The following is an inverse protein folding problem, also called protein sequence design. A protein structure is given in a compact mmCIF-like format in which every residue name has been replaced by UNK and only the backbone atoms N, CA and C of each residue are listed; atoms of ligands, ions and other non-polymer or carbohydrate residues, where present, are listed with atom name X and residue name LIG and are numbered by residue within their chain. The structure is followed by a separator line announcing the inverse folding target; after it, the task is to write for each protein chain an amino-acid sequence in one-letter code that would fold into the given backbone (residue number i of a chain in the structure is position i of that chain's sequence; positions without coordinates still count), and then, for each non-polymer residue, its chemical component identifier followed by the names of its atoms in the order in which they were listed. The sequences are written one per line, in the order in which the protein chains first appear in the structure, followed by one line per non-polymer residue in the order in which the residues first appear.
data_IF_835219779676
#
_entry.id   IF_835219779676
#
_cell.length_a   1.000
_cell.length_b   1.000
_cell.length_c   1.000
_cell.angle_alpha   90.00
_cell.angle_beta   90.00
_cell.angle_gamma   90.00
#
_symmetry.space_group_name_H-M   'P 1'
#
loop_
_entity.id
_entity.type
_entity.pdbx_description
1 polymer ?
#
# COMPACT_ATOMS: atom_id res chain seq x y z
N UNK A 1 18.87 20.88 -3.95
CA UNK A 1 18.99 20.07 -4.28
C UNK A 1 20.16 18.97 -3.29
N UNK A 2 19.68 18.54 -2.13
CA UNK A 2 20.81 17.67 -1.60
C UNK A 2 20.18 16.17 -2.01
N UNK A 3 21.35 15.80 -2.68
CA UNK A 3 21.71 14.68 -2.65
C UNK A 3 21.69 13.63 -1.54
N UNK A 4 21.07 12.41 -1.20
CA UNK A 4 21.39 11.60 0.26
C UNK A 4 22.27 10.77 0.18
N UNK A 5 23.23 11.34 1.38
CA UNK A 5 24.45 10.98 1.63
C UNK A 5 24.49 9.40 1.80
N UNK A 6 25.49 9.02 1.34
CA UNK A 6 25.97 7.50 1.72
C UNK A 6 25.35 6.56 2.60
N UNK A 7 24.81 5.79 2.64
CA UNK A 7 24.25 5.37 3.92
C UNK A 7 25.49 5.15 5.06
N UNK A 8 25.57 5.23 6.37
CA UNK A 8 26.57 5.68 7.27
C UNK A 8 26.26 3.85 7.73
N UNK A 9 27.23 3.37 7.68
CA UNK A 9 26.82 1.73 7.42
C UNK A 9 27.65 1.53 9.06
N UNK A 10 27.47 2.57 9.98
CA UNK A 10 27.69 2.31 11.40
C UNK A 10 26.53 2.32 12.62
N UNK A 11 25.34 2.57 12.11
CA UNK A 11 23.98 2.97 12.54
C UNK A 11 23.39 2.37 13.34
N UNK A 12 23.31 1.89 14.43
CA UNK A 12 22.56 1.05 15.24
C UNK A 12 21.11 0.43 14.92
N UNK A 13 21.05 -0.55 14.26
CA UNK A 13 19.93 -1.07 13.80
C UNK A 13 18.57 -0.68 14.10
N UNK A 14 18.22 -0.28 15.65
CA UNK A 14 17.49 0.33 15.85
C UNK A 14 17.23 2.06 15.50
N UNK A 15 18.07 2.81 14.98
CA UNK A 15 18.12 4.06 14.47
C UNK A 15 18.22 4.12 13.14
N UNK A 16 17.97 3.14 12.18
CA UNK A 16 18.08 2.96 10.86
C UNK A 16 16.34 3.38 10.43
N UNK A 17 16.73 4.65 9.87
CA UNK A 17 15.26 4.76 8.72
C UNK A 17 14.46 3.80 7.53
N UNK A 18 13.64 3.22 7.65
CA UNK A 18 13.06 2.27 6.55
C UNK A 18 13.85 2.87 5.12
N UNK A 19 14.17 2.06 4.26
CA UNK A 19 14.75 3.10 2.76
C UNK A 19 13.14 2.67 1.91
N UNK A 20 12.37 3.71 2.42
CA UNK A 20 11.08 3.66 1.99
C UNK A 20 11.08 4.49 0.86
N UNK A 21 11.80 4.66 -0.13
CA UNK A 21 11.45 5.56 -1.36
C UNK A 21 10.19 6.40 -1.89
N UNK A 22 9.45 5.77 -1.39
CA UNK A 22 7.80 5.67 -2.50
C UNK A 22 6.79 5.38 -1.40
N UNK A 23 6.36 6.64 -1.08
CA UNK A 23 5.15 6.98 0.11
C UNK A 23 3.62 6.06 -0.66
N UNK A 24 3.15 4.89 -0.69
CA UNK A 24 2.64 4.03 -1.60
C UNK A 24 1.17 5.02 -1.01
N UNK A 25 0.74 5.81 -0.25
CA UNK A 25 -0.75 6.94 -0.57
C UNK A 25 -0.42 7.69 -1.76
N UNK A 26 0.89 8.34 -1.84
CA UNK A 26 1.40 9.06 -2.91
C UNK A 26 1.22 8.21 -3.97
N UNK A 27 1.50 7.53 -4.42
CA UNK A 27 2.45 6.44 -5.72
C UNK A 27 0.70 6.46 -6.08
N UNK A 28 -0.03 6.13 -5.30
CA UNK A 28 -1.57 6.12 -5.84
C UNK A 28 -2.47 7.01 -6.07
N UNK A 29 -2.03 8.24 -5.28
CA UNK A 29 -2.51 9.35 -5.74
C UNK A 29 -1.66 9.89 -7.54
N UNK A 30 -0.95 10.21 -7.34
CA UNK A 30 -0.03 10.15 -8.45
C UNK A 30 -0.07 9.37 -9.39
N UNK A 31 -0.82 7.79 -9.86
CA UNK A 31 -1.59 6.78 -10.12
C UNK A 31 -2.77 8.04 -11.14
N UNK A 32 -3.74 7.73 -9.90
CA UNK A 32 -5.04 8.32 -10.16
C UNK A 32 -5.28 9.69 -10.86
N UNK A 33 -4.11 10.39 -10.19
CA UNK A 33 -3.72 12.30 -11.37
C UNK A 33 -3.44 12.10 -12.31
N UNK A 34 -2.34 11.24 -12.65
CA UNK A 34 -1.55 11.07 -13.78
C UNK A 34 -2.58 10.40 -15.22
N UNK A 35 -3.66 9.47 -14.68
CA UNK A 35 -4.82 8.79 -15.26
C UNK A 35 -5.99 9.58 -15.29
N UNK A 36 -6.24 10.37 -14.66
CA UNK A 36 -7.38 11.63 -15.16
C UNK A 36 -6.64 12.47 -15.98
N UNK A 37 -5.75 13.01 -16.07
CA UNK A 37 -4.85 13.94 -17.06
C UNK A 37 -4.45 13.76 -18.13
N UNK A 38 -4.22 11.95 -18.37
CA UNK A 38 -4.35 11.07 -19.91
C UNK A 38 -5.44 11.37 -20.23
N UNK A 39 -6.68 11.44 -19.68
CA UNK A 39 -8.23 10.73 -20.00
C UNK A 39 -8.65 12.29 -20.01
N UNK A 40 -7.78 13.17 -19.59
CA UNK A 40 -8.65 14.38 -20.24
C UNK A 40 -8.11 15.11 -21.02
N UNK A 41 -6.38 14.48 -21.46
CA UNK A 41 -5.54 14.87 -23.08
C UNK A 41 -6.22 14.14 -23.91
N UNK A 42 -6.16 13.00 -23.70
CA UNK A 42 -6.63 11.97 -24.90
C UNK A 42 -7.98 10.91 -24.15
N UNK A 43 -8.93 11.86 -24.49
CA UNK A 43 -10.13 10.50 -24.05
C UNK A 43 -10.24 9.68 -24.84
N UNK A 44 -9.77 8.63 -24.06
CA UNK A 44 -10.64 6.95 -25.01
C UNK A 44 -11.79 6.97 -24.44
N UNK A 45 -12.45 5.47 -25.07
CA UNK A 45 -13.03 5.05 -24.95
C UNK A 45 -12.93 4.20 -23.45
N UNK A 46 -14.07 4.55 -22.58
CA UNK A 46 -14.37 4.31 -21.27
C UNK A 46 -15.59 2.73 -21.36
N UNK A 47 -14.92 1.81 -20.09
CA UNK A 47 -16.02 0.46 -20.31
C UNK A 47 -17.03 0.97 -20.26
N UNK A 48 -17.93 2.09 -20.01
CA UNK A 48 -19.42 2.62 -19.86
C UNK A 48 -20.14 2.70 -21.04
N UNK A 49 -19.52 2.27 -22.26
CA UNK A 49 -19.81 2.03 -23.64
C UNK A 49 -20.27 0.64 -23.99
N UNK A 50 -19.82 -0.26 -23.01
CA UNK A 50 -20.33 -1.63 -23.10
C UNK A 50 -21.13 -1.84 -21.82
N UNK A 51 -20.69 -1.42 -20.80
CA UNK A 51 -20.99 -2.12 -19.24
C UNK A 51 -22.18 -0.56 -18.93
N UNK A 52 -23.05 -0.93 -18.13
CA UNK A 52 -23.53 -0.18 -17.66
C UNK A 52 -23.46 0.67 -15.83
N UNK A 53 -23.54 1.45 -16.03
CA UNK A 53 -22.57 2.65 -14.77
C UNK A 53 -22.78 2.25 -13.59
N UNK A 54 -23.86 2.42 -13.23
CA UNK A 54 -24.25 1.92 -12.07
C UNK A 54 -24.21 0.67 -11.29
N UNK A 55 -24.41 -0.31 -11.52
CA UNK A 55 -23.39 -1.54 -11.15
C UNK A 55 -22.12 -1.38 -11.04
N UNK A 56 -21.21 -0.36 -11.79
CA UNK A 56 -19.54 -0.60 -11.96
C UNK A 56 -19.44 0.36 -10.99
N UNK A 57 -19.89 1.81 -10.61
CA UNK A 57 -20.22 2.55 -9.51
C UNK A 57 -20.30 1.92 -8.01
N UNK A 58 -21.46 1.05 -7.75
CA UNK A 58 -21.65 0.44 -6.78
C UNK A 58 -20.38 -0.55 -6.24
N UNK A 59 -20.22 -1.48 -7.14
CA UNK A 59 -19.33 -2.45 -6.73
C UNK A 59 -17.55 -1.77 -6.79
N UNK A 60 -17.45 -0.70 -7.22
CA UNK A 60 -16.14 0.29 -7.21
C UNK A 60 -16.75 1.23 -5.62
N UNK A 61 -17.36 1.48 -5.29
CA UNK A 61 -17.53 1.84 -3.73
C UNK A 61 -17.85 1.41 -2.72
N UNK A 62 -17.82 -0.35 -2.96
CA UNK A 62 -17.73 -1.48 -2.07
C UNK A 62 -16.72 -1.69 -1.91
N UNK A 63 -15.79 -1.77 -2.88
CA UNK A 63 -14.27 -1.88 -2.88
C UNK A 63 -13.64 -1.16 -2.25
N UNK A 64 -13.92 0.52 -2.18
CA UNK A 64 -13.69 1.47 -1.73
C UNK A 64 -13.60 1.45 -0.13
N UNK A 65 -14.75 1.01 0.11
CA UNK A 65 -15.17 1.16 1.37
C UNK A 65 -14.63 0.17 1.89
N UNK A 66 -14.48 -1.25 1.78
CA UNK A 66 -13.62 -2.28 1.85
C UNK A 66 -12.02 -1.99 2.48
N UNK A 67 -11.63 -1.54 1.48
CA UNK A 67 -10.23 -1.13 1.52
C UNK A 67 -10.14 0.15 2.31
N UNK A 68 -10.74 0.88 2.70
CA UNK A 68 -10.50 2.24 3.43
C UNK A 68 -10.69 1.44 5.00
N UNK A 69 -11.81 0.91 5.13
CA UNK A 69 -12.15 -0.40 6.37
C UNK A 69 -10.69 -0.28 6.80
N UNK A 70 -10.09 -1.83 5.54
CA UNK A 70 -9.03 -2.28 6.18
C UNK A 70 -7.97 -1.43 6.64
N UNK A 71 -7.62 -0.05 6.33
CA UNK A 71 -6.67 1.01 6.24
C UNK A 71 -6.65 1.51 7.67
N UNK A 72 -7.93 1.84 8.05
CA UNK A 72 -8.27 2.80 9.37
C UNK A 72 -8.26 1.47 10.21
N UNK A 73 -8.66 0.27 10.07
CA UNK A 73 -8.70 -0.81 10.74
C UNK A 73 -6.85 -1.10 11.19
N UNK A 74 -5.90 -1.10 10.21
CA UNK A 74 -4.45 -1.55 10.84
C UNK A 74 -4.06 -0.11 11.05
N UNK A 75 -4.33 1.50 11.04
CA UNK A 75 -4.27 2.60 11.68
C UNK A 75 -4.40 2.46 12.95
N UNK A 76 -5.45 1.85 13.02
CA UNK A 76 -5.90 1.62 14.68
C UNK A 76 -5.28 0.50 15.53
N UNK A 77 -4.82 -0.49 15.04
CA UNK A 77 -4.31 -1.13 15.52
C UNK A 77 -2.59 -0.82 15.86
N UNK A 78 -2.44 -0.24 15.17
CA UNK A 78 -0.96 0.29 15.35
C UNK A 78 -0.79 1.09 16.38
N UNK A 79 -2.06 2.32 16.20
CA UNK A 79 -1.69 3.36 17.13
C UNK A 79 -1.87 2.67 18.47
N UNK A 80 -3.09 1.81 18.40
CA UNK A 80 -3.37 1.40 20.29
C UNK A 80 -2.10 0.21 20.44
N UNK A 81 -1.19 -0.10 19.62
CA UNK A 81 0.38 -1.04 20.22
C UNK A 81 0.93 0.16 20.49
N UNK A 82 0.96 1.33 20.34
CA UNK A 82 1.79 2.57 20.82
C UNK A 82 3.22 2.64 19.55
N UNK A 83 2.65 2.08 18.43
CA UNK A 83 3.87 2.04 17.10
C UNK A 83 3.69 2.79 16.24
N UNK A 84 4.47 3.77 15.91
CA UNK A 84 4.11 4.48 14.32
C UNK A 84 3.87 3.74 13.19
N UNK A 85 2.63 4.20 12.73
CA UNK A 85 2.50 3.84 11.23
C UNK A 85 3.93 4.01 10.66
N UNK A 86 4.18 2.94 9.61
CA UNK A 86 5.77 2.85 9.17
C UNK A 86 5.68 4.04 8.36
N UNK A 87 6.39 5.20 8.68
CA UNK A 87 6.59 6.15 7.37
C UNK A 87 7.83 7.24 7.37
N UNK A 88 8.44 7.41 9.22
CA UNK A 88 9.31 7.98 8.86
C UNK A 88 10.17 7.39 10.62
N UNK A 89 9.49 6.86 11.61
CA UNK A 89 9.65 6.46 12.88
C UNK A 89 10.33 5.00 12.76
N UNK A 90 11.40 4.82 13.87
CA UNK A 90 11.20 3.19 14.44
C UNK A 90 10.10 2.89 14.52
N UNK A 91 10.00 1.85 13.74
CA UNK A 91 8.71 0.89 14.40
C UNK A 91 9.28 0.23 16.10
N UNK A 92 8.24 0.88 16.92
CA UNK A 92 8.57 0.94 18.52
C UNK A 92 7.90 -0.70 18.85
N UNK A 93 7.28 -1.24 18.32
CA UNK A 93 6.44 -2.63 18.16
C UNK A 93 5.95 -3.38 17.15
N UNK A 94 6.18 -4.72 17.34
CA UNK A 94 5.77 -5.54 16.04
C UNK A 94 4.48 -6.13 16.63
N UNK A 95 3.84 -5.64 15.55
CA UNK A 95 1.96 -5.72 15.44
C UNK A 95 1.83 -6.72 14.88
N UNK A 96 0.98 -7.95 15.60
CA UNK A 96 0.79 -9.32 14.89
C UNK A 96 -0.34 -9.60 15.32
N UNK A 97 -1.79 -9.03 15.74
CA UNK A 97 -2.88 -9.05 15.86
C UNK A 97 -3.61 -8.03 15.19
N UNK A 98 -5.25 -8.77 15.33
CA UNK A 98 -6.16 -8.12 14.57
C UNK A 98 -5.79 -7.98 12.81
N UNK A 99 -6.20 -7.19 12.17
CA UNK A 99 -5.81 -7.18 10.56
C UNK A 99 -4.66 -7.66 10.32
N UNK A 100 -3.56 -7.54 11.05
CA UNK A 100 -2.20 -7.97 11.01
C UNK A 100 -2.08 -9.46 11.47
N UNK A 101 -3.01 -10.03 11.99
CA UNK A 101 -2.68 -11.29 11.75
C UNK A 101 -3.45 -12.43 10.81
N UNK A 102 -4.16 -11.35 9.64
CA UNK A 102 -4.46 -12.35 8.80
C UNK A 102 -3.75 -12.21 7.36
N UNK A 103 -3.31 -10.67 7.35
CA UNK A 103 -2.10 -10.59 6.32
C UNK A 103 -0.71 -9.62 7.16
N UNK A 104 0.25 -9.55 6.69
CA UNK A 104 2.04 -8.71 7.20
C UNK A 104 1.29 -6.94 6.48
N UNK A 105 0.44 -6.88 5.50
CA UNK A 105 0.85 -5.45 4.79
C UNK A 105 -1.15 -4.97 4.58
N UNK A 106 -1.79 -5.15 5.90
CA UNK A 106 -3.41 -4.23 5.55
C UNK A 106 -3.76 -2.93 4.78
N UNK A 107 -2.30 -2.37 5.19
CA UNK A 107 -2.67 -1.12 4.68
C UNK A 107 -2.05 -1.09 2.88
N UNK A 108 -1.22 -2.28 2.89
CA UNK A 108 -1.05 -1.94 1.32
C UNK A 108 -2.23 -2.89 0.71
N UNK A 109 -3.17 -4.19 1.17
CA UNK A 109 -4.13 -4.62 0.54
C UNK A 109 -4.86 -3.48 0.37
N UNK A 110 -5.39 -2.56 1.66
CA UNK A 110 -6.49 -1.62 1.30
C UNK A 110 -6.08 -0.67 0.39
N UNK A 111 -5.25 -0.05 0.30
CA UNK A 111 -4.71 0.79 -1.37
C UNK A 111 -4.52 0.46 -2.41
N UNK A 112 -4.58 -0.75 -2.46
CA UNK A 112 -5.08 -1.78 -3.79
C UNK A 112 -6.21 -2.09 -3.86
N UNK A 113 -7.27 -2.28 -3.06
CA UNK A 113 -8.74 -2.75 -2.84
C UNK A 113 -8.92 -1.64 -3.32
N UNK A 114 -8.79 -0.56 -2.55
CA UNK A 114 -8.96 1.25 -2.92
C UNK A 114 -8.70 1.37 -4.33
N UNK A 115 -7.89 1.35 -4.91
CA UNK A 115 -7.23 2.25 -5.90
C UNK A 115 -7.95 1.04 -7.37
N UNK A 116 -8.21 -0.28 -7.08
CA UNK A 116 -9.21 -1.13 -7.75
C UNK A 116 -10.29 -0.60 -7.48
N UNK A 117 -10.81 -0.18 -6.62
CA UNK A 117 -12.61 0.20 -6.73
C UNK A 117 -12.55 1.26 -7.22
N UNK A 118 -11.95 2.38 -7.41
CA UNK A 118 -11.87 3.42 -8.44
C UNK A 118 -11.60 3.50 -9.72
N UNK A 119 -10.77 2.28 -10.40
CA UNK A 119 -10.86 2.31 -11.48
C UNK A 119 -12.35 1.10 -11.98
N UNK A 120 -12.41 0.82 -11.22
CA UNK A 120 -13.75 0.14 -11.31
C UNK A 120 -15.10 1.12 -11.62
N UNK A 121 -15.44 1.81 -10.43
CA UNK A 121 -16.10 2.82 -10.36
C UNK A 121 -15.57 3.72 -11.56
N UNK A 122 -14.75 3.77 -12.29
CA UNK A 122 -14.32 4.91 -13.14
C UNK A 122 -13.52 4.38 -14.17
N UNK A 123 -14.20 3.22 -14.98
CA UNK A 123 -13.47 2.60 -16.03
C UNK A 123 -12.52 2.99 -17.19
N UNK A 124 -12.13 3.97 -16.44
CA UNK A 124 -10.94 4.44 -17.61
C UNK A 124 -9.84 3.71 -18.34
N UNK A 125 -9.24 3.15 -19.86
CA UNK A 125 -8.13 2.40 -19.48
C UNK A 125 -7.10 3.02 -19.39
N UNK A 126 -7.01 4.36 -19.35
CA UNK A 126 -5.57 5.00 -18.44
C UNK A 126 -5.60 4.31 -17.23
N UNK A 127 -6.67 4.47 -16.25
CA UNK A 127 -6.57 4.29 -14.82
C UNK A 127 -6.36 2.68 -14.81
N UNK A 128 -7.18 1.71 -15.62
CA UNK A 128 -6.70 0.13 -15.55
C UNK A 128 -4.98 0.30 -15.82
N UNK A 129 -4.42 0.65 -16.84
CA UNK A 129 -3.49 0.52 -16.99
C UNK A 129 -2.63 0.64 -16.06
N UNK A 130 -2.62 2.19 -15.31
CA UNK A 130 -1.64 2.21 -13.93
C UNK A 130 -2.09 1.80 -12.87
N UNK A 131 -3.50 0.99 -12.57
CA UNK A 131 -3.69 0.22 -11.35
C UNK A 131 -3.49 -1.16 -11.28
N UNK A 132 -3.42 -1.57 -12.25
CA UNK A 132 -2.80 -3.42 -12.89
C UNK A 132 -1.25 -3.56 -12.43
N UNK A 133 -0.35 -2.29 -12.75
CA UNK A 133 1.20 -2.85 -11.94
C UNK A 133 1.37 -2.77 -10.46
N UNK A 134 0.40 -1.94 -9.55
CA UNK A 134 0.92 -1.21 -8.53
C UNK A 134 1.08 -2.90 -7.47
N UNK A 135 0.56 -3.53 -7.73
CA UNK A 135 0.23 -4.83 -6.75
C UNK A 135 1.67 -5.33 -7.05
N UNK A 136 1.85 -5.50 -8.38
CA UNK A 136 3.39 -5.82 -8.14
C UNK A 136 4.71 -4.96 -7.78
N UNK A 137 4.58 -3.77 -8.20
CA UNK A 137 5.59 -2.98 -7.65
C UNK A 137 5.70 -3.10 -6.40
N UNK A 138 4.39 -3.04 -5.77
CA UNK A 138 4.44 -3.52 -4.01
C UNK A 138 5.23 -4.52 -3.63
N UNK A 139 5.16 -5.86 -4.28
CA UNK A 139 5.52 -7.04 -3.99
C UNK A 139 7.19 -7.24 -4.17
N UNK A 140 7.13 -6.84 -5.78
CA UNK A 140 8.95 -6.67 -6.00
C UNK A 140 9.93 -5.82 -5.17
N UNK A 141 9.20 -4.42 -5.30
CA UNK A 141 10.15 -3.03 -4.66
C UNK A 141 10.09 -2.57 -3.36
N UNK A 142 8.89 -2.93 -2.51
CA UNK A 142 8.45 -2.22 -1.32
C UNK A 142 8.46 -3.19 -0.25
N UNK A 143 7.62 -3.84 -0.52
CA UNK A 143 7.17 -5.05 0.73
C UNK A 143 8.53 -6.22 0.97
N UNK A 144 9.80 -6.50 0.27
CA UNK A 144 10.86 -7.22 0.58
C UNK A 144 11.81 -6.05 1.29
N UNK A 145 11.85 -4.90 1.03
CA UNK A 145 12.55 -3.90 1.30
C UNK A 145 12.12 -3.83 3.43
N UNK A 146 10.60 -3.62 3.00
CA UNK A 146 10.30 -3.26 4.57
C UNK A 146 10.15 -4.92 5.33
N UNK A 147 10.50 -5.52 4.82
CA UNK A 147 10.68 -7.11 5.75
C UNK A 147 11.80 -7.37 5.67
N UNK A 148 12.79 -7.03 4.94
CA UNK A 148 14.02 -7.00 5.53
C UNK A 148 14.33 -5.80 6.42
N UNK A 149 14.32 -4.93 7.22
CA UNK A 149 14.24 -4.06 8.05
C UNK A 149 13.63 -4.32 8.65
N UNK A 150 12.33 -5.11 9.05
CA UNK A 150 11.39 -5.78 10.10
C UNK A 150 12.26 -6.92 10.00
N UNK A 151 12.67 -7.72 9.93
CA UNK A 151 13.66 -8.89 10.01
C UNK A 151 15.05 -8.41 10.78
N UNK A 152 15.89 -7.12 10.14
CA UNK A 152 17.37 -6.79 10.93
C UNK A 152 16.87 -6.20 12.06
N UNK A 153 15.57 -5.60 12.94
CA UNK A 153 14.88 -5.44 13.35
C UNK A 153 14.47 -5.58 14.78
N UNK A 154 13.53 -6.64 14.57
CA UNK A 154 13.11 -7.65 15.27
C UNK A 154 13.02 -9.49 15.01
N UNK A 155 14.16 -9.58 14.69
CA UNK A 155 14.82 -11.10 13.92
C UNK A 155 13.64 -11.79 14.74
N UNK A 156 13.95 -12.98 15.38
CA UNK A 156 13.23 -14.29 15.44
C UNK A 156 11.58 -14.16 15.88
N UNK A 157 11.62 -12.77 16.45
CA UNK A 157 10.19 -12.88 16.54
C UNK A 157 9.13 -12.22 15.38
N UNK A 158 10.29 -11.91 14.03
CA UNK A 158 9.33 -10.98 12.91
C UNK A 158 9.63 -12.59 12.11
N UNK A 159 10.67 -13.85 12.10
CA UNK A 159 10.76 -14.85 11.48
C UNK A 159 9.58 -15.51 11.90
N UNK A 160 9.19 -15.60 13.38
CA UNK A 160 7.96 -16.75 13.48
C UNK A 160 6.52 -15.61 13.47
N UNK A 161 6.63 -14.64 12.93
CA UNK A 161 5.26 -14.19 12.74
C UNK A 161 4.99 -13.99 10.85
N UNK A 162 6.50 -13.89 10.24
CA UNK A 162 6.33 -14.26 9.23
C UNK A 162 5.57 -16.09 8.36
N UNK A 163 6.26 -16.87 9.21
CA UNK A 163 5.90 -17.83 8.89
C UNK A 163 4.67 -18.49 9.01
N UNK A 164 3.45 -17.70 10.08
CA UNK A 164 2.06 -17.71 10.77
C UNK A 164 1.63 -17.32 9.50
N UNK A 165 1.54 -16.16 9.20
CA UNK A 165 1.05 -14.89 8.47
C UNK A 165 1.49 -14.61 7.25
N UNK A 166 0.55 -14.98 5.87
CA UNK A 166 0.79 -14.74 4.66
C UNK A 166 1.21 -13.52 4.79
N UNK A 167 2.16 -12.62 3.59
CA UNK A 167 2.02 -11.74 3.06
C UNK A 167 1.08 -10.92 2.11
N UNK A 168 -0.01 -11.47 1.66
CA UNK A 168 -1.13 -11.49 0.83
C UNK A 168 -2.73 -12.64 1.47
N UNK A 169 -3.23 -12.13 1.72
CA UNK A 169 -4.70 -13.32 1.88
C UNK A 169 -4.39 -14.70 1.21
#
# INVERSE_FOLDING_TARGET
MTVPSPQDNNTPPEEQVPPVLIHPPVLVAACVTMAALLQWRWPLADATAVLPRVPLAVIGAVCIGLGGYLVVRAILTMHRAGTNVPTFKPATALVTHDVFARTRNPIYLGLVLGLLGVAIAWPSIWLVMFTLPIPLILNVAVIPQEERYMSAKFGADYTAYRERTPCWF
#
